data_IF_544533642415
#
_entry.id   IF_544533642415
#
_cell.length_a   1.000
_cell.length_b   1.000
_cell.length_c   1.000
_cell.angle_alpha   90.00
_cell.angle_beta   90.00
_cell.angle_gamma   90.00
#
_symmetry.space_group_name_H-M   'P 1'
#
loop_
_entity.id
_entity.type
_entity.pdbx_description
1 polymer ?
#
# COMPACT_ATOMS: atom_id res chain seq x y z
N UNK A 1 -11.08 13.65 4.74
CA UNK A 1 -10.52 15.05 4.69
C UNK A 1 -9.33 14.68 3.96
N UNK A 2 -8.53 15.45 3.54
CA UNK A 2 -7.35 15.82 2.78
C UNK A 2 -6.56 16.77 3.73
N UNK A 3 -5.64 15.67 4.15
CA UNK A 3 -4.24 15.97 5.47
C UNK A 3 -3.22 16.99 4.35
N UNK A 4 -3.03 17.64 5.56
CA UNK A 4 -1.60 18.85 4.62
C UNK A 4 -0.61 17.86 4.33
N UNK A 5 -0.18 16.71 4.50
CA UNK A 5 0.68 15.69 4.36
C UNK A 5 0.41 15.02 2.89
N UNK A 6 -0.93 15.39 2.33
CA UNK A 6 -1.19 14.47 0.86
C UNK A 6 -2.33 13.09 1.15
N UNK A 7 -2.34 13.26 2.76
CA UNK A 7 -3.05 11.70 2.61
C UNK A 7 -4.38 11.98 2.70
N UNK A 8 -5.52 11.18 2.24
CA UNK A 8 -6.93 11.39 2.38
C UNK A 8 -7.73 9.99 3.20
N UNK A 9 -7.54 10.04 4.23
CA UNK A 9 -8.27 9.04 5.39
C UNK A 9 -9.68 9.69 6.00
N UNK A 10 -10.23 9.36 6.61
CA UNK A 10 -11.78 9.15 7.70
C UNK A 10 -11.59 10.33 8.35
N UNK A 11 -10.87 10.24 9.44
CA UNK A 11 -10.69 11.04 10.63
C UNK A 11 -9.42 10.50 11.08
N UNK A 12 -8.06 11.34 11.84
CA UNK A 12 -7.06 11.18 12.04
C UNK A 12 -7.34 10.96 13.36
N UNK A 13 -8.06 11.06 14.10
CA UNK A 13 -8.50 11.06 15.89
C UNK A 13 -8.49 9.89 15.99
N UNK A 14 -8.61 8.56 15.08
CA UNK A 14 -9.16 7.58 15.20
C UNK A 14 -7.77 6.74 15.31
N UNK A 15 -6.89 6.85 15.07
CA UNK A 15 -5.04 6.76 15.43
C UNK A 15 -4.93 5.94 16.70
N UNK A 16 -5.66 6.85 17.79
CA UNK A 16 -4.83 5.89 18.68
C UNK A 16 -5.91 4.36 18.85
N UNK A 17 -6.48 3.76 18.42
CA UNK A 17 -7.41 2.46 17.97
C UNK A 17 -6.44 1.68 17.29
N UNK A 18 -6.75 2.69 15.97
CA UNK A 18 -5.42 1.79 14.87
C UNK A 18 -3.86 1.32 15.42
N UNK A 19 -3.44 2.10 16.34
CA UNK A 19 -2.24 2.13 17.10
C UNK A 19 -2.15 0.61 18.02
N UNK A 20 -3.31 0.67 18.33
CA UNK A 20 -3.12 -0.71 19.74
C UNK A 20 -3.96 -1.99 18.84
N UNK A 21 -4.50 -2.17 17.75
CA UNK A 21 -4.40 -3.23 16.81
C UNK A 21 -3.20 -3.62 15.85
N UNK A 22 -2.77 -2.76 15.68
CA UNK A 22 -1.09 -2.96 15.02
C UNK A 22 0.17 -3.22 15.76
N UNK A 23 -0.32 -2.31 16.89
CA UNK A 23 0.86 -3.18 18.53
C UNK A 23 -0.04 -4.63 18.71
N UNK A 24 -0.97 -5.04 18.28
CA UNK A 24 -1.48 -6.53 19.06
C UNK A 24 -1.16 -7.76 17.46
N UNK A 25 -0.97 -6.97 16.82
CA UNK A 25 -0.80 -8.10 15.26
C UNK A 25 1.01 -7.89 15.35
N UNK A 26 1.75 -6.83 15.75
CA UNK A 26 3.24 -6.77 15.58
C UNK A 26 3.57 -8.52 17.00
N UNK A 27 2.87 -8.60 17.90
CA UNK A 27 2.96 -9.63 18.66
C UNK A 27 2.43 -10.63 18.26
N UNK A 28 2.07 -11.00 16.97
CA UNK A 28 1.66 -12.47 16.76
C UNK A 28 2.40 -12.51 15.18
N UNK A 29 3.27 -12.17 15.13
CA UNK A 29 3.98 -11.68 13.67
C UNK A 29 5.18 -12.37 13.82
N UNK A 30 5.78 -13.16 14.20
CA UNK A 30 7.22 -13.45 14.45
C UNK A 30 8.49 -13.01 13.15
N UNK A 31 8.16 -13.85 12.14
CA UNK A 31 8.97 -13.44 11.17
C UNK A 31 9.15 -12.49 10.31
N UNK A 32 7.89 -11.32 10.41
CA UNK A 32 8.20 -9.71 10.05
C UNK A 32 8.84 -9.06 11.37
N UNK A 33 8.34 -9.66 12.35
CA UNK A 33 9.64 -9.04 13.52
C UNK A 33 10.91 -9.34 13.76
N UNK A 34 11.39 -10.45 13.27
CA UNK A 34 12.83 -10.86 12.83
C UNK A 34 13.38 -10.33 11.64
N UNK A 35 11.95 -9.72 10.50
CA UNK A 35 13.04 -9.07 9.99
C UNK A 35 13.27 -7.55 9.64
N UNK A 36 12.09 -7.15 10.73
CA UNK A 36 12.16 -5.52 11.23
C UNK A 36 13.19 -5.23 12.04
N UNK A 37 14.15 -6.21 12.57
CA UNK A 37 15.49 -5.90 13.25
C UNK A 37 16.52 -6.21 12.36
N UNK A 38 16.17 -6.90 11.43
CA UNK A 38 17.56 -7.08 10.44
C UNK A 38 17.04 -5.78 9.54
N UNK A 39 16.12 -5.33 9.03
CA UNK A 39 16.02 -4.68 8.34
C UNK A 39 16.32 -3.09 8.32
N UNK A 40 16.05 -2.93 10.00
CA UNK A 40 16.16 -1.55 10.29
C UNK A 40 18.36 -1.01 10.45
N UNK A 41 18.87 -2.25 10.80
CA UNK A 41 20.34 -2.51 10.18
C UNK A 41 21.14 -2.86 8.26
N UNK A 42 19.66 -3.53 7.22
CA UNK A 42 20.42 -3.68 6.03
C UNK A 42 19.83 -2.68 5.14
N UNK A 43 18.48 -2.05 5.42
CA UNK A 43 17.59 -1.07 5.18
C UNK A 43 17.80 -1.12 3.63
N UNK A 44 17.78 -2.54 3.29
CA UNK A 44 17.56 -2.77 1.32
C UNK A 44 17.03 -2.35 0.30
N UNK A 45 15.75 -1.38 1.16
CA UNK A 45 15.18 -0.71 0.57
C UNK A 45 15.70 0.38 0.15
N UNK A 46 16.65 1.18 0.89
CA UNK A 46 16.87 2.90 0.64
C UNK A 46 16.58 3.12 -0.43
N UNK A 47 16.39 4.69 -0.36
CA UNK A 47 15.59 5.25 -1.73
C UNK A 47 15.15 4.80 -2.50
N UNK A 48 14.21 3.43 -2.52
CA UNK A 48 13.23 3.15 -3.08
C UNK A 48 11.89 3.52 -2.91
N UNK A 49 10.72 3.54 -3.56
CA UNK A 49 9.11 4.07 -3.02
C UNK A 49 8.85 2.78 -3.47
N UNK A 50 7.75 2.57 -2.36
CA UNK A 50 6.65 1.75 -2.21
C UNK A 50 4.93 2.19 -2.52
N UNK A 51 4.45 1.55 -3.70
CA UNK A 51 2.80 1.55 -2.97
C UNK A 51 2.30 0.37 -2.99
N UNK A 52 1.68 0.45 -1.75
CA UNK A 52 0.96 -0.87 -1.91
C UNK A 52 -0.51 -0.82 -1.71
N UNK A 53 -1.13 -1.67 -2.44
CA UNK A 53 -2.54 -1.48 -3.06
C UNK A 53 -3.25 -3.35 -2.09
N UNK A 54 -3.82 -3.37 -1.02
CA UNK A 54 -4.08 -4.36 0.05
C UNK A 54 -5.04 -3.95 0.75
N UNK A 55 -5.86 -5.14 1.02
CA UNK A 55 -6.87 -4.88 2.50
C UNK A 55 -6.39 -4.12 3.57
N UNK A 56 -6.79 -2.48 3.70
CA UNK A 56 -5.93 -1.92 5.11
C UNK A 56 -6.84 -2.25 6.42
N UNK A 57 -5.86 -3.29 6.90
CA UNK A 57 -5.65 -3.68 8.02
C UNK A 57 -4.59 -3.84 8.90
N UNK A 58 -4.59 -3.84 10.16
CA UNK A 58 -3.66 -3.95 11.17
C UNK A 58 -1.92 -4.70 10.45
N UNK A 59 -2.38 -5.97 9.92
CA UNK A 59 -1.19 -6.81 9.37
C UNK A 59 -0.78 -6.25 8.48
N UNK A 60 -1.58 -5.38 7.05
CA UNK A 60 -1.24 -4.37 6.28
C UNK A 60 -0.19 -3.32 6.61
N UNK A 61 -1.25 -2.33 7.62
CA UNK A 61 -0.07 -1.44 8.72
C UNK A 61 1.19 -2.16 8.74
N UNK A 62 1.36 -3.18 9.56
CA UNK A 62 2.19 -3.84 9.90
C UNK A 62 3.88 -3.99 9.19
N UNK A 63 3.31 -4.32 7.82
CA UNK A 63 3.83 -4.59 6.53
C UNK A 63 4.47 -3.38 6.11
N UNK A 64 3.42 -2.14 5.57
CA UNK A 64 3.95 -0.76 5.74
C UNK A 64 5.05 -0.87 6.38
N UNK A 65 5.23 -0.33 7.80
CA UNK A 65 5.84 -0.41 8.64
C UNK A 65 7.32 -1.25 8.38
N UNK A 66 7.06 -2.38 8.08
CA UNK A 66 8.41 -3.19 8.02
C UNK A 66 9.21 -2.61 6.48
N UNK A 67 8.36 -2.42 5.45
CA UNK A 67 9.05 -1.94 4.07
C UNK A 67 9.83 -0.68 4.60
N UNK A 68 9.10 0.25 5.23
CA UNK A 68 9.92 1.67 5.72
C UNK A 68 11.01 1.56 6.79
N UNK A 69 10.90 0.62 7.65
CA UNK A 69 12.45 0.28 8.18
C UNK A 69 13.70 -0.26 7.23
N UNK A 70 13.15 -1.03 6.21
CA UNK A 70 13.85 -1.61 5.25
C UNK A 70 14.60 -0.27 4.53
N UNK A 71 14.28 1.19 4.73
CA UNK A 71 14.45 2.16 4.20
C UNK A 71 13.76 2.50 2.79
N UNK A 72 12.70 2.39 2.71
CA UNK A 72 11.50 2.52 1.65
C UNK A 72 10.44 3.48 1.54
N UNK A 73 10.59 4.51 1.00
CA UNK A 73 9.11 5.76 1.08
C UNK A 73 7.98 4.71 0.88
N UNK A 74 6.93 5.05 1.67
CA UNK A 74 5.76 4.01 1.69
C UNK A 74 4.36 4.86 1.21
N UNK A 75 3.89 4.69 0.68
CA UNK A 75 2.37 4.73 -0.20
C UNK A 75 1.40 3.74 0.37
N UNK A 76 0.14 3.94 0.62
CA UNK A 76 -0.66 2.49 1.01
C UNK A 76 -2.06 3.03 0.44
N UNK A 77 -2.77 2.14 -0.17
CA UNK A 77 -4.02 2.64 -0.45
C UNK A 77 -4.96 1.05 -0.09
N UNK A 78 -6.09 1.28 -0.53
CA UNK A 78 -6.67 -0.15 -0.20
C UNK A 78 -7.53 -1.18 -1.94
N UNK A 79 -7.29 -2.23 -1.45
CA UNK A 79 -7.37 -2.92 -2.90
C UNK A 79 -8.99 -3.18 -2.75
N UNK A 80 -9.57 -2.93 -2.00
CA UNK A 80 -11.40 -2.79 -1.88
C UNK A 80 -12.14 -1.91 -0.95
N UNK A 81 -12.99 -1.04 -1.49
CA UNK A 81 -14.08 0.36 -0.73
C UNK A 81 -14.31 -0.30 0.44
N UNK A 82 -14.43 -1.50 0.74
CA UNK A 82 -15.34 -2.07 2.31
C UNK A 82 -14.57 -2.75 2.84
N UNK A 83 -12.99 -3.02 2.39
CA UNK A 83 -12.25 -3.55 3.27
C UNK A 83 -11.32 -2.66 4.21
N UNK A 84 -10.99 -1.33 3.92
CA UNK A 84 -9.99 0.02 4.97
C UNK A 84 -10.99 -0.33 6.26
N UNK A 85 -9.58 -0.64 7.28
CA UNK A 85 -10.29 0.28 9.12
C UNK A 85 -9.89 1.36 8.49
N UNK A 86 -10.49 2.32 9.17
CA UNK A 86 -10.48 3.55 8.90
C UNK A 86 -9.36 3.73 10.03
N UNK A 87 -9.25 3.50 11.54
CA UNK A 87 -8.71 3.73 12.59
C UNK A 87 -7.32 3.20 12.25
N UNK A 88 -6.97 2.19 11.52
CA UNK A 88 -5.62 1.64 11.06
C UNK A 88 -4.89 2.62 10.15
N UNK A 89 -6.09 3.15 8.77
CA UNK A 89 -5.46 4.14 8.07
C UNK A 89 -5.04 5.11 8.75
N UNK A 90 -6.07 5.94 9.96
CA UNK A 90 -5.68 6.92 10.50
C UNK A 90 -4.41 6.67 11.49
N UNK A 91 -3.69 5.50 12.08
CA UNK A 91 -2.55 5.50 12.32
C UNK A 91 -1.24 5.25 11.95
N UNK A 92 -1.59 4.64 10.35
CA UNK A 92 -0.43 4.84 9.43
C UNK A 92 -0.10 6.50 9.03
N UNK A 93 -1.22 7.17 8.52
CA UNK A 93 -1.07 8.78 8.82
C UNK A 93 -0.31 9.37 10.08
N UNK A 94 -0.46 9.06 10.90
CA UNK A 94 -0.19 9.51 12.12
C UNK A 94 1.16 9.22 12.07
N UNK A 95 1.35 8.08 11.52
CA UNK A 95 3.19 8.01 11.92
C UNK A 95 3.47 8.89 10.62
N UNK A 96 3.21 9.23 9.90
CA UNK A 96 3.79 9.99 8.18
C UNK A 96 3.50 9.28 7.63
N UNK A 97 3.07 8.38 7.22
CA UNK A 97 2.83 7.69 5.37
C UNK A 97 1.77 8.29 4.86
N UNK A 98 2.09 8.04 3.70
CA UNK A 98 1.07 8.99 2.48
C UNK A 98 0.05 7.69 2.52
N UNK A 99 -1.35 8.03 2.99
CA UNK A 99 -2.47 7.02 3.26
C UNK A 99 -4.05 7.56 2.32
N UNK A 100 -4.24 7.12 1.53
CA UNK A 100 -5.41 7.03 0.69
C UNK A 100 -6.43 6.61 0.43
N UNK A 101 -7.15 6.35 1.70
CA UNK A 101 -7.87 4.87 1.84
C UNK A 101 -9.08 5.57 2.81
N UNK A 102 -10.14 5.21 2.43
CA UNK A 102 -11.66 5.44 3.64
C UNK A 102 -12.82 4.16 3.07
N UNK A 103 -13.15 3.74 3.97
CA UNK A 103 -13.64 2.61 4.02
C UNK A 103 -15.41 2.80 3.46
N UNK A 104 -16.00 2.61 2.90
CA UNK A 104 -17.69 2.37 1.79
C UNK A 104 -17.22 3.67 1.09
N UNK A 105 -16.34 4.04 0.44
CA UNK A 105 -16.19 5.10 -0.62
C UNK A 105 -16.71 4.80 -2.20
N UNK A 106 -17.30 5.82 -2.90
CA UNK A 106 -17.97 5.70 -4.38
C UNK A 106 -16.41 4.93 -4.92
N UNK A 107 -17.46 4.31 -6.07
CA UNK A 107 -15.92 3.58 -6.77
C UNK A 107 -14.77 4.67 -7.64
N UNK A 108 -15.39 5.85 -8.05
CA UNK A 108 -14.90 6.98 -8.15
C UNK A 108 -14.03 7.51 -7.36
N UNK A 109 -14.00 7.28 -6.51
CA UNK A 109 -13.44 7.57 -5.02
C UNK A 109 -11.88 6.78 -4.68
N UNK A 110 -12.82 5.64 -5.21
CA UNK A 110 -11.85 4.24 -4.74
C UNK A 110 -10.77 4.35 -5.87
N UNK A 111 -11.03 4.64 -6.99
CA UNK A 111 -10.29 4.75 -8.12
C UNK A 111 -9.26 6.23 -8.04
N UNK A 112 -9.32 6.61 -8.11
CA UNK A 112 -9.20 8.23 -7.56
C UNK A 112 -7.80 8.09 -6.18
N UNK A 113 -8.28 7.40 -4.99
CA UNK A 113 -7.01 6.58 -4.02
C UNK A 113 -5.66 5.85 -4.69
N UNK A 114 -6.30 5.32 -5.48
CA UNK A 114 -5.41 4.03 -6.41
C UNK A 114 -4.47 5.05 -7.12
N UNK A 115 -4.94 5.92 -8.25
CA UNK A 115 -4.10 6.57 -8.73
C UNK A 115 -3.50 7.80 -8.36
N UNK A 116 -4.03 8.36 -6.71
CA UNK A 116 -2.99 9.33 -6.28
C UNK A 116 -2.26 8.75 -5.96
N UNK A 117 -2.23 7.11 -5.01
CA UNK A 117 -1.08 6.52 -4.65
C UNK A 117 0.20 5.74 -6.14
N UNK A 118 -0.33 5.74 -6.88
CA UNK A 118 0.49 5.65 -8.16
C UNK A 118 1.13 7.41 -8.31
N UNK A 119 0.49 8.46 -8.37
CA UNK A 119 1.47 9.75 -8.92
C UNK A 119 3.06 9.54 -7.96
N UNK A 120 3.65 8.52 -7.08
CA UNK A 120 4.35 8.96 -6.91
C UNK A 120 5.51 8.41 -7.49
N UNK A 121 5.13 7.80 -8.09
CA UNK A 121 6.24 6.84 -9.80
C UNK A 121 6.77 5.93 -8.81
N UNK A 122 6.11 5.43 -8.48
CA UNK A 122 6.96 3.85 -7.86
C UNK A 122 7.53 3.17 -8.07
N UNK A 123 8.74 2.93 -7.58
CA UNK A 123 9.79 1.38 -7.85
C UNK A 123 9.38 0.18 -7.65
N UNK A 124 8.41 0.13 -6.57
CA UNK A 124 7.73 -1.40 -6.56
C UNK A 124 6.13 -0.96 -6.54
N UNK A 125 5.56 -1.86 -6.60
CA UNK A 125 3.79 -2.01 -6.56
C UNK A 125 3.60 -3.04 -5.85
N UNK A 126 2.91 -3.43 -4.38
CA UNK A 126 2.23 -4.31 -3.63
C UNK A 126 0.86 -4.43 -3.99
N UNK A 127 0.45 -5.42 -4.74
CA UNK A 127 -1.32 -5.39 -5.30
C UNK A 127 -1.44 -6.60 -4.98
N UNK A 128 -2.92 -6.41 -4.50
CA UNK A 128 -3.82 -7.65 -4.23
C UNK A 128 -5.23 -7.33 -5.30
N UNK A 129 -5.23 -8.77 -6.06
CA UNK A 129 -6.63 -8.34 -7.14
C UNK A 129 -6.14 -7.99 -8.33
N UNK A 130 -5.07 -7.12 -8.36
CA UNK A 130 -4.02 -6.80 -10.11
C UNK A 130 -5.30 -5.51 -10.51
N UNK A 131 -5.88 -4.54 -9.41
CA UNK A 131 -6.39 -3.23 -9.83
C UNK A 131 -5.51 -1.95 -9.83
N UNK A 132 -4.28 -2.14 -8.68
CA UNK A 132 -3.49 -1.31 -9.37
C UNK A 132 -2.95 -1.23 -10.17
N UNK A 133 -2.05 -2.56 -10.55
CA UNK A 133 -1.16 -3.23 -11.96
C UNK A 133 -2.53 -2.49 -12.87
N UNK A 134 -3.70 -3.14 -12.90
CA UNK A 134 -4.32 -2.48 -13.95
C UNK A 134 -4.63 -0.98 -14.45
N UNK A 135 -4.68 -0.32 -13.90
CA UNK A 135 -4.29 1.21 -13.71
C UNK A 135 -3.15 1.91 -13.95
N UNK A 136 -2.09 1.31 -13.24
CA UNK A 136 -1.01 1.66 -13.97
C UNK A 136 -0.48 1.78 -15.41
N UNK A 137 -0.66 0.24 -15.91
CA UNK A 137 -0.60 -0.06 -16.79
C UNK A 137 -1.40 1.01 -18.36
N UNK A 138 -2.54 0.35 -17.50
CA UNK A 138 -3.56 1.04 -18.71
C UNK A 138 -3.81 2.43 -18.61
N UNK A 139 -4.40 3.45 -17.89
CA UNK A 139 -4.70 4.28 -17.62
C UNK A 139 -3.45 5.81 -17.05
N UNK A 140 -2.67 5.14 -16.40
CA UNK A 140 -1.64 6.35 -15.91
C UNK A 140 -0.50 5.78 -15.84
N UNK A 141 -0.14 5.04 -17.46
CA UNK A 141 1.55 4.43 -17.52
C UNK A 141 2.67 5.00 -17.68
N UNK A 142 2.41 6.62 -17.53
CA UNK A 142 3.74 7.63 -17.14
C UNK A 142 3.88 7.36 -15.60
N UNK A 143 2.85 6.71 -14.58
CA UNK A 143 3.39 6.39 -13.32
C UNK A 143 4.44 5.28 -13.38
N UNK A 144 4.67 4.18 -14.13
CA UNK A 144 5.61 3.52 -14.16
C UNK A 144 6.78 3.47 -14.68
N UNK A 145 7.41 4.67 -14.75
CA UNK A 145 8.74 5.56 -15.35
C UNK A 145 9.59 4.62 -14.25
N UNK A 146 9.81 4.70 -12.90
CA UNK A 146 10.50 3.85 -12.52
C UNK A 146 10.45 2.58 -11.90
N UNK A 147 9.68 1.65 -12.34
CA UNK A 147 8.63 0.65 -12.01
C UNK A 147 10.36 -0.07 -12.07
N UNK A 148 10.07 -1.05 -11.00
CA UNK A 148 11.13 -2.02 -11.37
C UNK A 148 11.06 -3.72 -11.10
N UNK A 149 9.50 -3.59 -9.87
CA UNK A 149 9.07 -5.09 -9.89
C UNK A 149 7.78 -4.45 -9.17
N UNK A 150 6.98 -5.89 -9.66
CA UNK A 150 5.59 -5.96 -9.07
C UNK A 150 5.08 -6.83 -8.16
N UNK A 151 4.50 -6.90 -7.00
CA UNK A 151 4.44 -8.17 -5.94
C UNK A 151 2.61 -8.23 -6.40
N UNK A 152 1.96 -9.49 -6.08
CA UNK A 152 0.84 -10.14 -6.02
C UNK A 152 0.59 -10.89 -5.36
N UNK A 153 -0.37 -10.71 -4.73
CA UNK A 153 -0.91 -11.12 -3.35
C UNK A 153 -2.31 -12.74 -3.82
N UNK A 154 -2.81 -12.41 -4.49
CA UNK A 154 -4.18 -13.15 -5.14
C UNK A 154 -3.96 -14.00 -6.26
N UNK A 155 -4.63 -15.07 -6.50
CA UNK A 155 -4.53 -16.21 -7.86
C UNK A 155 -5.26 -15.19 -8.72
N UNK A 156 -6.18 -14.22 -8.24
CA UNK A 156 -7.26 -13.78 -9.00
C UNK A 156 -5.92 -12.52 -10.09
N UNK A 157 -5.26 -11.93 -9.51
CA UNK A 157 -4.84 -10.37 -9.62
C UNK A 157 -3.03 -11.66 -10.55
N UNK A 158 -2.99 -12.98 -9.86
CA UNK A 158 -1.91 -14.17 -11.01
C UNK A 158 -2.02 -14.18 -12.28
N UNK A 159 -3.45 -14.07 -12.26
CA UNK A 159 -4.11 -15.23 -13.23
C UNK A 159 -4.37 -13.60 -14.50
N UNK A 160 -4.69 -12.48 -13.86
CA UNK A 160 -4.67 -11.00 -14.19
C UNK A 160 -3.84 -10.84 -15.03
N UNK A 161 -1.97 -11.28 -14.33
CA UNK A 161 -0.99 -11.06 -14.65
C UNK A 161 -0.37 -11.31 -16.13
N UNK A 162 -0.42 -12.99 -16.00
CA UNK A 162 -0.46 -13.89 -16.43
C UNK A 162 -1.04 -13.67 -18.16
N UNK A 163 -2.10 -13.53 -17.95
CA UNK A 163 -3.11 -13.17 -19.13
C UNK A 163 -2.14 -11.52 -20.19
N UNK A 164 -2.13 -10.75 -19.61
CA UNK A 164 -1.42 -9.13 -19.40
C UNK A 164 -0.25 -9.75 -20.09
N UNK A 165 0.67 -10.97 -19.66
CA UNK A 165 1.62 -11.35 -20.03
C UNK A 165 1.85 -11.90 -21.34
N UNK A 166 1.04 -12.85 -21.78
CA UNK A 166 0.78 -13.55 -22.59
C UNK A 166 -0.02 -13.23 -23.50
N UNK A 167 -0.58 -11.67 -23.59
CA UNK A 167 -1.01 -10.67 -24.67
C UNK A 167 0.06 -9.71 -25.22
N UNK A 168 1.32 -9.82 -24.53
CA UNK A 168 2.60 -8.94 -24.31
C UNK A 168 2.42 -7.27 -23.61
N UNK A 169 1.61 -7.35 -22.83
CA UNK A 169 0.94 -5.87 -21.86
C UNK A 169 1.19 -5.92 -20.81
N UNK A 170 2.33 -6.91 -20.33
CA UNK A 170 2.74 -6.67 -19.34
C UNK A 170 4.63 -5.79 -19.58
N UNK A 171 4.56 -4.77 -18.89
CA UNK A 171 5.81 -3.93 -19.14
C UNK A 171 6.86 -3.84 -18.00
#
# INVERSE_FOLDING_TARGET
MILKNGCEILDINLAPSGRDKIAWVRNSMPVMKALEKRFLEEKPLAGKTVTISIHLEAKTAYFAMLLRSAGAKVYVTGCNPLSTQDDVAAALAAEGFTVNAIHGVSAEDYTRHLVQSLSCKPDIIVDDGGDLVSLLHDTCPEYAENLIAGCEETTTGVIRMKARSNAGRLN
#
